data_IF_559231894051
#
_entry.id   IF_559231894051
#
_cell.length_a   1.000
_cell.length_b   1.000
_cell.length_c   1.000
_cell.angle_alpha   90.00
_cell.angle_beta   90.00
_cell.angle_gamma   90.00
#
_symmetry.space_group_name_H-M   'P 1'
#
loop_
_entity.id
_entity.type
_entity.pdbx_description
1 polymer ?
#
# COMPACT_ATOMS: atom_id res chain seq x y z
N UNK A 1 34.47 2.85 23.87
CA UNK A 1 34.60 2.65 22.51
C UNK A 1 33.17 3.23 22.51
N UNK A 2 33.10 4.91 21.21
CA UNK A 2 32.04 5.41 21.23
C UNK A 2 31.31 4.87 19.89
N UNK A 3 30.08 4.24 20.16
CA UNK A 3 28.95 3.37 18.90
C UNK A 3 28.67 4.57 18.58
N UNK A 4 28.87 4.88 17.16
CA UNK A 4 28.23 5.85 16.31
C UNK A 4 27.12 4.95 16.02
N UNK A 5 25.69 5.43 16.73
CA UNK A 5 24.36 5.86 16.47
C UNK A 5 24.18 6.02 15.16
N UNK A 6 24.05 5.77 14.51
CA UNK A 6 23.82 5.73 13.06
C UNK A 6 22.16 6.51 13.20
N UNK A 7 21.66 8.06 13.07
CA UNK A 7 20.47 8.63 12.97
C UNK A 7 20.12 7.99 11.23
N UNK A 8 19.50 7.11 11.05
CA UNK A 8 18.90 6.67 9.74
C UNK A 8 17.55 7.30 9.71
N UNK A 9 17.72 8.76 8.98
CA UNK A 9 17.34 9.53 8.26
C UNK A 9 16.16 9.17 8.17
N UNK A 10 14.81 9.90 9.13
CA UNK A 10 13.61 10.00 9.12
C UNK A 10 13.19 11.02 8.00
N UNK A 11 13.07 10.49 6.64
CA UNK A 11 12.37 11.02 5.64
C UNK A 11 11.47 9.76 5.31
N UNK A 12 9.94 10.18 5.98
CA UNK A 12 9.11 9.38 5.60
C UNK A 12 8.44 9.61 4.48
N UNK A 13 8.92 9.00 3.23
CA UNK A 13 8.36 8.92 2.17
C UNK A 13 6.86 8.84 1.90
N UNK A 14 6.59 9.64 1.30
CA UNK A 14 5.22 9.97 0.95
C UNK A 14 4.65 8.86 -0.50
N UNK A 15 5.43 7.50 -0.62
CA UNK A 15 5.30 6.71 -1.30
C UNK A 15 4.62 5.11 -1.04
N UNK A 16 3.68 4.84 -1.34
CA UNK A 16 2.63 3.96 -1.08
C UNK A 16 3.81 2.60 -1.71
N UNK A 17 3.39 1.34 -0.75
CA UNK A 17 4.42 0.46 -1.00
C UNK A 17 3.33 -0.81 -1.00
N UNK A 18 3.80 -1.95 -1.13
CA UNK A 18 3.13 -3.37 -1.26
C UNK A 18 2.91 -3.75 -0.04
N UNK A 19 4.23 -3.80 1.02
CA UNK A 19 4.10 -3.86 1.97
C UNK A 19 3.27 -3.31 2.98
N UNK A 20 2.94 -1.98 2.86
CA UNK A 20 2.04 -1.14 3.70
C UNK A 20 0.58 -1.98 3.86
N UNK A 21 -0.36 -2.34 4.90
CA UNK A 21 -1.55 -2.45 5.09
C UNK A 21 -2.62 -1.69 4.19
N UNK A 22 -3.98 -2.42 3.71
CA UNK A 22 -4.78 -1.27 3.81
C UNK A 22 -5.37 -0.21 4.29
N UNK A 23 -5.84 -0.47 5.65
CA UNK A 23 -5.71 0.47 6.03
C UNK A 23 -5.07 1.99 6.57
N UNK A 24 -3.56 1.67 6.46
CA UNK A 24 -2.60 2.47 6.35
C UNK A 24 -2.75 3.70 5.09
N UNK A 25 -2.86 2.67 3.70
CA UNK A 25 -3.00 3.19 2.72
C UNK A 25 -4.01 4.03 2.58
N UNK A 26 -5.30 3.53 3.39
CA UNK A 26 -6.14 4.15 3.34
C UNK A 26 -6.48 5.73 4.34
N UNK A 27 -5.46 5.40 5.00
CA UNK A 27 -5.45 6.42 6.11
C UNK A 27 -4.19 7.53 5.67
N UNK A 28 -3.52 7.30 5.24
CA UNK A 28 -2.70 8.32 4.30
C UNK A 28 -2.39 8.22 3.00
N UNK A 29 -3.39 8.51 2.08
CA UNK A 29 -3.41 8.11 0.65
C UNK A 29 -5.08 7.69 0.58
N UNK A 30 -6.13 8.63 0.57
CA UNK A 30 -7.45 8.64 0.31
C UNK A 30 -7.69 8.21 -0.82
N UNK A 31 -6.98 9.40 -1.41
CA UNK A 31 -7.04 9.59 -3.16
C UNK A 31 -7.11 7.79 -3.97
N UNK A 32 -6.38 6.80 -3.20
CA UNK A 32 -5.73 5.47 -3.70
C UNK A 32 -7.33 5.02 -3.75
N UNK A 33 -8.47 5.13 -3.14
CA UNK A 33 -9.64 4.72 -3.18
C UNK A 33 -10.06 4.35 -4.42
N UNK A 34 -10.30 5.65 -4.96
CA UNK A 34 -10.61 5.50 -6.48
C UNK A 34 -9.93 4.72 -7.27
N UNK A 35 -8.64 4.60 -6.80
CA UNK A 35 -7.69 3.48 -7.84
C UNK A 35 -8.10 2.32 -7.38
N UNK A 36 -7.71 1.70 -6.45
CA UNK A 36 -8.51 0.38 -5.98
C UNK A 36 -9.91 0.36 -6.52
N UNK A 37 -10.87 0.92 -6.53
CA UNK A 37 -12.42 0.41 -6.87
C UNK A 37 -12.18 0.57 -8.27
N UNK A 38 -11.44 1.38 -8.98
CA UNK A 38 -11.42 1.34 -10.74
C UNK A 38 -10.75 -0.11 -10.71
N UNK A 39 -10.16 -0.51 -10.20
CA UNK A 39 -8.85 -1.44 -10.00
C UNK A 39 -9.76 -3.00 -9.90
N UNK A 40 -11.37 -3.21 -9.42
CA UNK A 40 -11.90 -3.84 -8.98
C UNK A 40 -11.60 -4.50 -7.58
N UNK A 41 -11.11 -3.66 -6.72
CA UNK A 41 -11.09 -4.03 -5.52
C UNK A 41 -12.24 -3.34 -4.89
N UNK A 42 -13.15 -3.89 -5.28
CA UNK A 42 -14.27 -3.34 -4.42
C UNK A 42 -14.88 -4.01 -3.12
N UNK A 43 -14.46 -5.12 -2.35
CA UNK A 43 -14.59 -5.54 -1.33
C UNK A 43 -13.58 -5.25 -0.69
N UNK A 44 -12.46 -4.03 -0.64
CA UNK A 44 -11.88 -3.42 0.67
C UNK A 44 -12.95 -3.22 1.59
N UNK A 45 -14.29 -3.31 2.07
CA UNK A 45 -14.96 -3.16 3.03
C UNK A 45 -14.97 -4.08 3.80
N UNK A 46 -14.28 -5.89 3.28
CA UNK A 46 -14.24 -6.57 4.16
C UNK A 46 -12.99 -6.52 5.65
N UNK A 47 -13.91 -6.19 6.80
CA UNK A 47 -13.02 -5.74 7.98
C UNK A 47 -12.06 -6.27 8.21
N UNK A 48 -11.62 -7.62 7.55
CA UNK A 48 -10.06 -8.38 7.59
C UNK A 48 -9.19 -8.20 6.26
N UNK A 49 -9.34 -7.63 5.61
CA UNK A 49 -8.49 -7.09 4.48
C UNK A 49 -7.99 -5.90 4.78
N UNK A 50 -8.68 -5.16 6.02
CA UNK A 50 -8.08 -4.12 6.49
C UNK A 50 -6.54 -4.30 6.76
N UNK A 51 -6.32 -5.41 7.87
CA UNK A 51 -5.08 -5.41 8.28
C UNK A 51 -4.24 -6.27 7.54
N UNK A 52 -4.64 -6.57 6.25
CA UNK A 52 -3.55 -7.43 5.86
C UNK A 52 -2.89 -6.69 4.75
N UNK A 53 -1.51 -7.55 4.25
CA UNK A 53 -0.82 -6.25 3.40
C UNK A 53 -1.39 -6.07 1.89
N UNK A 54 -0.98 -5.00 1.07
CA UNK A 54 -1.68 -4.75 -0.44
C UNK A 54 -1.02 -5.83 -0.80
N UNK A 55 -0.07 -6.25 -1.19
CA UNK A 55 0.09 -7.54 -1.80
C UNK A 55 -0.85 -8.95 -1.60
N UNK A 56 -0.55 -9.11 -0.08
CA UNK A 56 -1.30 -10.67 0.42
C UNK A 56 -2.92 -10.09 0.10
N UNK A 57 -3.63 -9.05 0.15
CA UNK A 57 -5.22 -8.99 -0.22
C UNK A 57 -5.28 -8.94 -1.79
N UNK A 58 -3.97 -7.88 -2.27
CA UNK A 58 -4.40 -8.55 -4.29
C UNK A 58 -4.25 -10.01 -4.48
N UNK A 59 -3.37 -10.41 -3.57
CA UNK A 59 -3.06 -12.36 -4.09
C UNK A 59 -3.83 -12.95 -3.68
N UNK A 60 -4.42 -12.77 -2.60
CA UNK A 60 -5.82 -13.67 -2.24
C UNK A 60 -6.51 -13.41 -3.57
N UNK A 61 -7.11 -12.40 -4.14
CA UNK A 61 -7.80 -12.21 -4.96
C UNK A 61 -7.34 -12.47 -6.26
N UNK A 62 -6.34 -12.95 -6.67
CA UNK A 62 -6.19 -13.61 -7.91
C UNK A 62 -4.72 -12.32 -8.42
N UNK A 63 -4.57 -11.64 -8.30
CA UNK A 63 -3.41 -10.82 -8.61
C UNK A 63 -2.48 -11.30 -8.73
N UNK A 64 -1.55 -11.42 -9.81
CA UNK A 64 0.27 -11.28 -9.47
C UNK A 64 0.60 -10.32 -9.31
N UNK A 65 1.62 -10.35 -9.09
CA UNK A 65 3.38 -9.31 -8.39
C UNK A 65 3.02 -8.48 -9.72
N UNK A 66 3.23 -8.41 -10.89
CA UNK A 66 3.18 -7.47 -12.00
C UNK A 66 1.85 -6.81 -11.73
N UNK A 67 0.34 -7.10 -11.52
CA UNK A 67 -0.20 -6.15 -11.27
C UNK A 67 -0.29 -5.27 -10.50
N UNK A 68 0.12 -6.26 -9.09
CA UNK A 68 -0.02 -5.37 -7.88
C UNK A 68 0.96 -4.38 -7.87
N UNK A 69 2.22 -3.87 -8.56
CA UNK A 69 2.97 -3.35 -9.14
C UNK A 69 2.82 -2.25 -9.67
N UNK A 70 2.01 -2.00 -10.80
CA UNK A 70 1.41 -1.68 -11.48
C UNK A 70 0.15 -1.17 -10.98
N UNK A 71 -0.78 -1.81 -10.01
CA UNK A 71 -1.26 -0.73 -9.29
C UNK A 71 -0.68 0.23 -8.36
N UNK A 72 0.25 -0.25 -7.63
CA UNK A 72 0.92 0.80 -6.69
C UNK A 72 1.81 1.65 -7.60
N UNK A 73 2.28 1.91 -8.81
CA UNK A 73 2.40 3.10 -9.61
C UNK A 73 1.58 4.08 -9.78
N UNK A 74 0.65 3.13 -10.26
CA UNK A 74 -1.10 3.97 -10.25
C UNK A 74 -1.23 4.58 -9.01
N UNK A 75 -1.52 4.28 -8.01
CA UNK A 75 -2.08 4.70 -6.56
C UNK A 75 -0.35 5.82 -6.10
N UNK A 76 0.50 5.95 -6.34
CA UNK A 76 1.85 6.40 -6.48
C UNK A 76 1.79 7.72 -7.51
N UNK A 77 1.14 7.70 -8.84
CA UNK A 77 0.43 9.13 -9.84
C UNK A 77 -0.41 9.56 -9.35
N UNK A 78 -1.82 9.06 -8.53
CA UNK A 78 -2.96 9.68 -8.27
C UNK A 78 -2.90 10.58 -7.22
N UNK A 79 -1.67 10.48 -6.17
CA UNK A 79 -1.26 11.16 -5.31
C UNK A 79 -0.91 13.01 -5.13
#
# INVERSE_FOLDING_TARGET
MKTKIKKTTNRKKNVISKNMTFSEIMEKHPESANVLFNSGLHCLGCGMAMYETFEQGCMAHGMNKKQIDDLIKKMNKAK
#
